data_IF_424415483392
#
_entry.id   IF_424415483392
#
_cell.length_a   1.000
_cell.length_b   1.000
_cell.length_c   1.000
_cell.angle_alpha   90.00
_cell.angle_beta   90.00
_cell.angle_gamma   90.00
#
_symmetry.space_group_name_H-M   'P 1'
#
loop_
_entity.id
_entity.type
_entity.pdbx_description
1 polymer ?
#
# COMPACT_ATOMS: atom_id res chain seq x y z
N UNK A 1 4.59 -6.53 -12.77
CA UNK A 1 4.58 -5.87 -11.89
C UNK A 1 5.10 -4.94 -11.77
N UNK A 2 6.08 -3.69 -12.68
CA UNK A 2 6.27 -2.75 -12.46
C UNK A 2 5.25 -1.42 -12.48
N UNK A 3 3.89 -2.15 -12.82
CA UNK A 3 2.88 -0.61 -12.78
C UNK A 3 2.00 -1.74 -11.46
N UNK A 4 2.16 -2.65 -11.09
CA UNK A 4 1.78 -2.69 -9.78
C UNK A 4 2.35 -1.91 -8.72
N UNK A 5 3.81 -1.87 -8.58
CA UNK A 5 4.48 -1.50 -7.62
C UNK A 5 4.03 0.04 -7.85
N UNK A 6 4.77 0.40 -8.65
CA UNK A 6 3.91 1.76 -8.94
C UNK A 6 2.88 2.10 -8.45
N UNK A 7 1.38 1.93 -8.46
CA UNK A 7 0.61 1.58 -8.08
C UNK A 7 0.49 1.89 -6.47
N UNK A 8 0.98 0.65 -5.69
CA UNK A 8 0.76 0.27 -4.64
C UNK A 8 1.78 1.92 -3.87
N UNK A 9 2.75 1.85 -3.91
CA UNK A 9 3.57 3.14 -3.91
C UNK A 9 3.02 4.26 -3.51
N UNK A 10 2.16 4.74 -4.76
CA UNK A 10 1.09 5.93 -4.79
C UNK A 10 0.41 6.16 -3.85
N UNK A 11 -0.54 4.72 -3.45
CA UNK A 11 -1.29 4.94 -2.72
C UNK A 11 -0.65 4.78 -1.22
N UNK A 12 0.60 4.24 -1.09
CA UNK A 12 1.18 4.84 0.33
C UNK A 12 1.56 6.06 0.41
N UNK A 13 1.68 6.45 -0.80
CA UNK A 13 2.50 7.93 -0.61
C UNK A 13 0.92 8.70 -0.15
N UNK A 14 0.06 8.48 -0.98
CA UNK A 14 -1.40 9.54 -0.88
C UNK A 14 -1.49 8.88 0.79
N UNK A 15 -1.74 7.98 0.91
CA UNK A 15 -1.90 7.95 2.70
C UNK A 15 -1.04 8.66 3.38
N UNK A 16 0.31 8.54 3.73
CA UNK A 16 1.22 9.29 4.45
C UNK A 16 0.90 10.61 4.32
N UNK A 17 0.21 11.58 3.09
CA UNK A 17 0.25 13.02 2.95
C UNK A 17 -1.11 13.13 3.30
N UNK A 18 -2.31 12.85 2.94
CA UNK A 18 -3.14 13.03 3.26
C UNK A 18 -4.14 12.72 4.26
N UNK A 19 -3.89 11.24 4.77
CA UNK A 19 -4.74 10.69 5.50
C UNK A 19 -4.10 9.28 6.97
N UNK A 20 -2.81 10.05 7.24
CA UNK A 20 -2.08 9.77 8.24
C UNK A 20 -2.95 9.50 9.51
N UNK A 21 -3.67 10.81 9.47
CA UNK A 21 -4.49 10.99 10.45
C UNK A 21 -6.15 10.66 10.47
N UNK A 22 -6.26 10.00 8.93
CA UNK A 22 -7.74 10.00 8.54
C UNK A 22 -8.25 8.76 8.15
N UNK A 23 -7.27 7.85 8.68
CA UNK A 23 -6.99 6.32 7.99
C UNK A 23 -8.05 5.58 7.78
N UNK A 24 -9.60 5.94 8.92
CA UNK A 24 -10.83 5.32 8.55
C UNK A 24 -11.23 5.58 6.82
N UNK A 25 -11.14 7.08 6.21
CA UNK A 25 -11.65 7.42 5.12
C UNK A 25 -11.03 7.23 4.06
N UNK A 26 -9.62 6.39 4.27
CA UNK A 26 -8.91 5.79 3.29
C UNK A 26 -9.31 4.75 2.97
N UNK A 27 -9.00 3.86 4.15
CA UNK A 27 -10.08 2.65 4.25
C UNK A 27 -11.77 2.23 2.88
N UNK A 28 -12.02 3.50 3.61
CA UNK A 28 -13.46 3.45 2.95
C UNK A 28 -13.34 4.06 1.28
N UNK A 29 -12.37 4.61 1.17
CA UNK A 29 -11.80 5.08 -0.27
C UNK A 29 -11.54 4.18 -1.22
N UNK A 30 -10.84 2.66 -0.26
CA UNK A 30 -9.77 2.05 -0.90
C UNK A 30 -10.44 0.75 -0.94
N UNK A 31 -11.01 0.41 -0.20
CA UNK A 31 -11.07 -1.12 0.71
C UNK A 31 -11.62 -2.11 -0.43
N UNK A 32 -12.22 -1.35 -1.96
CA UNK A 32 -12.35 -2.24 -3.21
C UNK A 32 -10.98 -2.51 -3.93
N UNK A 33 -10.29 -1.71 -3.85
CA UNK A 33 -8.86 -2.07 -4.60
C UNK A 33 -8.33 -3.13 -4.71
N UNK A 34 -7.74 -3.30 -5.83
CA UNK A 34 -7.18 -4.90 -6.02
C UNK A 34 -5.88 -5.25 -5.30
N UNK A 35 -5.19 -3.51 -4.84
CA UNK A 35 -3.56 -3.66 -4.21
C UNK A 35 -4.02 -3.13 -2.45
N UNK A 36 -5.35 -3.41 -1.90
CA UNK A 36 -5.79 -2.63 -0.78
C UNK A 36 -5.01 -3.51 0.29
N UNK A 37 -5.32 -4.40 0.10
CA UNK A 37 -4.75 -5.46 1.46
C UNK A 37 -3.10 -5.29 1.70
N UNK A 38 -2.00 -5.11 0.29
CA UNK A 38 -0.91 -5.14 0.20
C UNK A 38 -0.39 -3.95 0.88
N UNK A 39 -1.39 -2.56 0.22
CA UNK A 39 -1.29 -1.02 0.80
C UNK A 39 -1.13 -1.15 2.62
N UNK A 40 -2.66 -1.87 2.67
CA UNK A 40 -2.81 -2.31 4.60
C UNK A 40 -1.47 -2.52 5.36
N UNK A 41 -1.01 -3.94 4.63
CA UNK A 41 0.36 -4.12 5.31
C UNK A 41 1.46 -3.44 5.26
N UNK A 42 1.54 -2.21 3.98
CA UNK A 42 2.56 -1.72 4.62
C UNK A 42 2.67 -0.58 5.46
N UNK A 43 1.33 -0.48 6.07
CA UNK A 43 0.90 0.78 7.12
C UNK A 43 2.27 -0.08 8.65
N UNK A 44 2.44 -1.07 8.76
CA UNK A 44 3.21 -1.52 9.86
C UNK A 44 4.77 -1.52 9.87
N UNK A 45 5.03 -0.34 8.33
CA UNK A 45 6.67 -0.45 8.20
C UNK A 45 6.60 1.07 7.69
N UNK A 46 7.87 1.99 8.75
CA UNK A 46 7.98 3.19 8.43
C UNK A 46 7.49 3.77 6.87
N UNK A 47 7.22 5.08 6.42
CA UNK A 47 7.41 5.60 5.35
C UNK A 47 8.63 6.00 4.80
N UNK A 48 10.04 5.47 5.25
CA UNK A 48 11.37 5.37 5.16
C UNK A 48 11.57 3.97 4.11
N UNK A 49 10.84 2.56 4.64
CA UNK A 49 11.29 1.45 4.31
C UNK A 49 10.29 1.17 3.16
N UNK A 50 9.48 1.63 2.83
CA UNK A 50 8.42 1.38 1.46
C UNK A 50 8.83 0.78 0.65
N UNK A 51 10.05 2.04 -0.14
CA UNK A 51 10.37 1.81 -0.77
C UNK A 51 11.21 0.33 -0.72
N UNK A 52 11.66 -0.43 -0.07
CA UNK A 52 12.11 -1.74 0.10
C UNK A 52 11.62 -2.65 0.43
N UNK A 53 10.47 -2.12 1.10
CA UNK A 53 9.21 -3.00 1.61
C UNK A 53 7.94 -3.71 0.67
N UNK A 54 7.67 -2.96 -0.01
CA UNK A 54 6.47 -2.73 -0.92
C UNK A 54 6.60 -3.90 -2.07
N UNK A 55 8.12 -4.47 -2.64
CA UNK A 55 8.37 -5.17 -3.55
C UNK A 55 8.34 -6.55 -2.67
N UNK A 56 8.36 -6.61 -1.70
CA UNK A 56 8.38 -7.95 -1.00
C UNK A 56 6.74 -8.09 -0.42
N UNK A 57 6.13 -7.42 -0.56
CA UNK A 57 4.87 -7.15 0.35
C UNK A 57 4.18 -7.78 -0.91
N UNK A 58 4.60 -7.09 -1.96
CA UNK A 58 4.09 -7.42 -3.80
C UNK A 58 3.74 -8.75 -3.99
N UNK A 59 5.33 -9.54 -4.24
CA UNK A 59 5.38 -10.75 -4.41
C UNK A 59 5.23 -11.94 -3.49
N UNK A 60 4.70 -11.29 -1.92
CA UNK A 60 3.74 -12.18 -1.54
C UNK A 60 2.40 -12.21 -1.74
N UNK A 61 1.87 -11.78 -2.23
CA UNK A 61 0.66 -11.01 -2.84
C UNK A 61 -0.05 -12.07 -3.87
N UNK A 62 1.52 -11.90 -5.08
CA UNK A 62 1.49 -12.37 -6.02
C UNK A 62 1.23 -14.08 -5.99
N UNK A 63 2.13 -14.51 -4.95
CA UNK A 63 2.36 -15.94 -4.36
C UNK A 63 1.18 -16.90 -3.79
N UNK A 64 0.33 -15.57 -3.16
CA UNK A 64 -1.13 -16.23 -2.71
C UNK A 64 -2.49 -16.19 -3.60
N UNK A 65 -2.15 -15.80 -4.36
CA UNK A 65 -3.33 -15.52 -5.45
C UNK A 65 -3.31 -17.02 -6.24
#
# INVERSE_FOLDING_TARGET
>A
MENLLKTALKLRFEYYNLYEKKEEEWHEKYKNHKLYNVVVKSFDYDFKEIAQKMPELLKQYEESL
#
